data_IF_705817586576
#
_entry.id   IF_705817586576
#
_cell.length_a   1.000
_cell.length_b   1.000
_cell.length_c   1.000
_cell.angle_alpha   90.00
_cell.angle_beta   90.00
_cell.angle_gamma   90.00
#
_symmetry.space_group_name_H-M   'P 1'
#
loop_
_entity.id
_entity.type
_entity.pdbx_description
1 polymer ?
#
# COMPACT_ATOMS: atom_id res chain seq x y z
N UNK A 1 -17.61 -0.59 10.62
CA UNK A 1 -18.00 0.60 9.83
C UNK A 1 -17.24 -0.38 8.27
N UNK A 2 -15.94 0.25 8.60
CA UNK A 2 -14.79 -0.34 7.60
C UNK A 2 -14.60 -2.09 7.41
N UNK A 3 -14.18 -2.26 8.78
CA UNK A 3 -14.15 -3.90 9.46
C UNK A 3 -15.28 -4.55 9.05
N UNK A 4 -16.41 -4.07 8.55
CA UNK A 4 -17.96 -4.87 8.54
C UNK A 4 -18.07 -4.93 7.11
N UNK A 5 -17.61 -3.73 6.45
CA UNK A 5 -17.19 -3.91 4.83
C UNK A 5 -16.18 -4.46 4.32
N UNK A 6 -15.54 -5.03 5.03
CA UNK A 6 -14.40 -5.98 4.64
C UNK A 6 -13.18 -5.41 3.26
N UNK A 7 -13.35 -3.68 3.95
CA UNK A 7 -12.25 -3.11 3.49
C UNK A 7 -11.16 -2.12 4.24
N UNK A 8 -10.07 -1.93 3.65
CA UNK A 8 -9.09 -0.93 4.29
C UNK A 8 -8.83 0.32 2.86
N UNK A 9 -8.23 1.13 4.38
CA UNK A 9 -7.70 2.66 3.54
C UNK A 9 -6.38 2.16 3.12
N UNK A 10 -5.38 2.36 2.37
CA UNK A 10 -3.97 2.39 1.78
C UNK A 10 -3.85 3.53 1.43
N UNK A 11 -2.65 4.43 1.74
CA UNK A 11 -2.43 5.45 1.11
C UNK A 11 -0.88 5.38 0.10
N UNK A 12 -0.74 6.44 -0.30
CA UNK A 12 0.52 6.16 -1.30
C UNK A 12 1.40 6.93 -1.07
N UNK A 13 2.53 7.23 -1.61
CA UNK A 13 3.76 7.63 -1.11
C UNK A 13 4.43 8.22 -2.57
N UNK A 14 5.07 9.17 -2.61
CA UNK A 14 6.12 9.11 -3.93
C UNK A 14 7.54 9.26 -3.06
N UNK A 15 8.24 8.87 -3.86
CA UNK A 15 9.61 8.53 -3.53
C UNK A 15 10.11 10.16 -3.03
N UNK A 16 11.47 9.76 -1.77
CA UNK A 16 11.66 11.45 -1.48
C UNK A 16 10.25 12.46 -1.16
N UNK A 17 9.35 12.00 -1.15
CA UNK A 17 8.29 13.11 -0.19
C UNK A 17 7.96 12.28 0.94
N UNK A 18 7.62 13.49 2.01
CA UNK A 18 6.79 12.55 3.32
C UNK A 18 5.79 12.11 3.24
N UNK A 19 5.48 11.05 4.01
CA UNK A 19 4.04 10.62 4.23
C UNK A 19 2.91 11.60 4.47
N UNK A 20 1.75 11.35 3.60
CA UNK A 20 0.70 12.35 3.92
C UNK A 20 -0.45 11.44 3.77
N UNK A 21 -1.71 11.76 4.89
CA UNK A 21 -2.49 10.55 5.02
C UNK A 21 -4.03 11.44 4.63
N UNK A 22 -3.96 11.80 3.06
CA UNK A 22 -4.79 12.36 2.96
C UNK A 22 -5.77 11.83 1.49
N UNK A 23 -5.68 11.55 0.83
CA UNK A 23 -6.08 10.87 -0.15
C UNK A 23 -5.62 9.58 -0.04
N UNK A 24 -7.02 8.55 0.47
CA UNK A 24 -6.40 7.14 0.48
C UNK A 24 -6.84 6.39 -1.04
N UNK A 25 -6.64 5.03 -1.07
CA UNK A 25 -7.01 4.12 -2.00
C UNK A 25 -7.75 2.86 -1.05
N UNK A 26 -9.31 3.24 -1.86
CA UNK A 26 -9.72 1.65 -0.87
C UNK A 26 -10.13 0.47 -1.93
N UNK A 27 -9.32 -0.52 -1.05
CA UNK A 27 -9.08 -1.77 -0.88
C UNK A 27 -10.14 -2.98 -0.65
N UNK A 28 -9.77 -4.05 -0.85
CA UNK A 28 -10.38 -4.86 0.17
C UNK A 28 -9.17 -5.34 1.02
N UNK A 29 -10.36 -5.83 2.29
CA UNK A 29 -9.13 -6.89 3.03
C UNK A 29 -8.67 -8.03 2.60
N UNK A 30 -7.10 -7.80 2.56
CA UNK A 30 -6.55 -9.08 2.21
C UNK A 30 -5.91 -8.61 1.02
N UNK A 31 -6.11 -7.79 0.62
CA UNK A 31 -5.37 -6.88 -0.75
C UNK A 31 -3.71 -7.15 -0.65
N UNK A 32 -3.03 -7.96 -1.76
CA UNK A 32 -1.16 -7.41 -1.39
C UNK A 32 -0.90 -6.06 -2.08
N UNK A 33 0.26 -6.31 -2.00
CA UNK A 33 1.22 -5.14 -2.23
C UNK A 33 1.11 -4.90 -3.69
N UNK A 34 1.24 -6.28 -4.41
CA UNK A 34 1.08 -6.21 -5.98
C UNK A 34 -0.25 -5.64 -6.41
N UNK A 35 -1.75 -5.96 -5.96
CA UNK A 35 -2.63 -5.83 -5.79
C UNK A 35 -3.11 -4.31 -6.12
N UNK A 36 -2.72 -4.04 -5.05
CA UNK A 36 -2.41 -2.67 -4.75
C UNK A 36 -1.92 -1.60 -5.62
N UNK A 37 -0.51 -2.10 -6.06
CA UNK A 37 -0.03 -1.58 -7.37
C UNK A 37 -0.74 -1.20 -8.34
N UNK A 38 -1.21 -2.84 -9.10
CA UNK A 38 -2.41 -2.83 -9.77
C UNK A 38 -3.60 -2.24 -10.70
N UNK A 39 -4.14 -2.03 -9.35
CA UNK A 39 -5.09 -0.55 -8.96
C UNK A 39 -4.43 0.49 -9.13
N UNK A 40 -3.31 1.06 -8.58
CA UNK A 40 -3.12 2.27 -9.06
C UNK A 40 -2.45 2.68 -10.67
N UNK A 41 -1.90 1.24 -11.27
CA UNK A 41 -1.92 1.22 -12.72
C UNK A 41 -0.92 0.14 -12.96
N UNK A 42 -1.76 -0.84 -14.04
CA UNK A 42 -1.52 -2.15 -14.43
C UNK A 42 -0.02 -2.24 -14.92
N UNK A 43 0.83 -1.41 -15.02
CA UNK A 43 2.77 -0.87 -15.71
C UNK A 43 3.16 -1.23 -14.34
N UNK A 44 2.42 -0.51 -13.23
CA UNK A 44 2.91 -0.90 -11.83
C UNK A 44 3.27 -2.84 -11.48
N UNK A 45 2.05 -3.22 -11.64
CA UNK A 45 2.18 -4.68 -11.57
C UNK A 45 3.07 -5.24 -12.36
N UNK A 46 3.72 -5.05 -13.42
CA UNK A 46 4.33 -5.55 -14.32
C UNK A 46 5.82 -5.21 -13.79
N UNK A 47 5.97 -3.69 -13.35
CA UNK A 47 7.84 -3.14 -13.56
C UNK A 47 7.99 -3.49 -11.92
N UNK A 48 6.87 -3.39 -10.90
CA UNK A 48 7.47 -3.10 -9.44
C UNK A 48 8.22 -4.55 -9.10
N UNK A 49 9.10 -3.36 -8.24
CA UNK A 49 10.72 -4.15 -7.93
C UNK A 49 10.35 -4.37 -6.62
N UNK A 50 10.26 -3.72 -5.48
CA UNK A 50 9.84 -3.90 -4.49
C UNK A 50 8.60 -2.29 -3.80
N UNK A 51 8.47 -2.81 -2.65
CA UNK A 51 7.83 -0.99 -2.03
C UNK A 51 8.22 -1.41 -0.58
N UNK A 52 7.74 0.08 -0.21
CA UNK A 52 7.88 0.43 1.57
C UNK A 52 7.06 0.54 2.20
N UNK A 53 7.02 0.04 3.17
CA UNK A 53 5.38 0.13 4.10
C UNK A 53 5.65 1.19 5.34
N UNK A 54 5.12 1.89 5.44
CA UNK A 54 4.85 2.46 6.89
C UNK A 54 3.59 2.21 7.41
N UNK A 55 3.14 1.49 8.58
CA UNK A 55 2.05 1.27 9.28
C UNK A 55 2.52 1.28 10.83
N UNK A 56 1.16 1.01 11.61
CA UNK A 56 1.04 1.34 13.18
C UNK A 56 1.52 0.25 13.39
N UNK A 57 1.68 -0.85 12.74
CA UNK A 57 2.08 -2.43 13.49
C UNK A 57 3.66 -2.28 13.36
N UNK A 58 4.53 -1.31 13.17
CA UNK A 58 6.23 -1.33 13.72
C UNK A 58 6.32 -0.83 12.16
N UNK A 59 6.20 -0.77 10.68
CA UNK A 59 6.97 -0.72 9.89
C UNK A 59 7.12 0.76 9.83
N UNK A 60 8.26 1.02 9.42
CA UNK A 60 9.00 2.35 9.40
C UNK A 60 9.35 2.79 7.99
N UNK A 61 9.16 2.49 6.85
CA UNK A 61 10.04 2.77 5.99
C UNK A 61 10.66 1.14 5.30
N UNK A 62 10.31 0.26 5.78
CA UNK A 62 11.05 -1.27 5.66
C UNK A 62 10.88 -1.42 4.13
N UNK A 63 11.62 -2.33 3.47
CA UNK A 63 11.28 -3.28 2.05
C UNK A 63 10.53 -4.13 2.09
N UNK A 64 9.23 -4.41 2.01
CA UNK A 64 8.09 -5.67 1.45
C UNK A 64 8.25 -5.98 0.64
N UNK A 65 7.94 -7.34 0.88
CA UNK A 65 7.50 -8.61 -0.99
C UNK A 65 6.30 -7.90 -1.49
N UNK A 66 6.34 -8.29 -2.53
CA UNK A 66 4.96 -8.11 -3.25
C UNK A 66 3.51 -9.07 -2.86
N UNK A 67 3.62 -10.08 -2.13
CA UNK A 67 2.94 -10.67 -1.69
C UNK A 67 2.29 -10.14 -0.24
N UNK A 68 3.10 -9.41 0.30
CA UNK A 68 2.54 -8.69 1.84
C UNK A 68 1.09 -8.11 1.48
N UNK A 69 0.16 -8.70 2.51
CA UNK A 69 -1.37 -8.30 3.22
C UNK A 69 -1.34 -7.03 3.50
N UNK A 70 -2.30 -6.28 3.34
CA UNK A 70 -1.91 -4.60 3.66
C UNK A 70 -2.92 -4.88 4.86
N UNK A 71 -2.88 -3.80 5.48
CA UNK A 71 -3.90 -3.56 6.58
C UNK A 71 -4.08 -1.94 6.45
N UNK A 72 -5.28 -1.59 7.28
CA UNK A 72 -6.34 -0.14 6.80
C UNK A 72 -5.51 0.80 7.48
N UNK A 73 -4.81 1.95 7.04
CA UNK A 73 -3.92 2.87 7.05
C UNK A 73 -2.41 2.81 7.01
N UNK A 74 -2.09 1.66 6.49
CA UNK A 74 -0.76 1.54 5.64
C UNK A 74 -0.68 2.54 4.84
N UNK A 75 0.74 2.79 4.66
CA UNK A 75 1.79 4.09 3.28
C UNK A 75 2.32 3.14 2.66
N UNK A 76 1.81 3.25 1.28
CA UNK A 76 3.27 2.68 0.53
C UNK A 76 3.94 3.39 -0.64
N UNK A 77 4.93 3.43 -0.08
CA UNK A 77 5.80 3.82 -1.63
C UNK A 77 5.79 2.81 -2.45
N UNK A 78 5.86 2.92 -3.94
CA UNK A 78 5.83 1.69 -4.71
C UNK A 78 7.43 1.95 -5.47
N UNK A 79 8.81 1.74 -5.98
CA UNK A 79 9.74 1.18 -6.52
C UNK A 79 9.34 0.50 -7.69
N UNK A 80 9.15 1.00 -8.76
CA UNK A 80 9.16 0.21 -9.91
C UNK A 80 10.54 0.46 -11.04
#
# INVERSE_FOLDING_TARGET
LFDELHIIRVYTKKIGRPVVRNEPIVLKQGTTVLDAAEHIHKDFKKNLKFARLWSDNGYSGQRVEKHHILTDGDVIEFHV
#
